data_IF_101369826263
#
_entry.id   IF_101369826263
#
_cell.length_a   1.000
_cell.length_b   1.000
_cell.length_c   1.000
_cell.angle_alpha   90.00
_cell.angle_beta   90.00
_cell.angle_gamma   90.00
#
_symmetry.space_group_name_H-M   'P 1'
#
loop_
_entity.id
_entity.type
_entity.pdbx_description
1 polymer ?
#
# COMPACT_ATOMS: atom_id res chain seq x y z
N UNK A 1 -9.44 -11.13 -35.06
CA UNK A 1 -8.01 -10.73 -35.06
C UNK A 1 -7.57 -10.04 -34.60
N UNK A 2 -6.76 -10.69 -33.72
CA UNK A 2 -5.94 -9.53 -32.47
C UNK A 2 -4.60 -8.96 -33.87
N UNK A 3 -4.58 -8.01 -33.69
CA UNK A 3 -3.47 -7.20 -33.95
C UNK A 3 -1.77 -7.11 -33.53
N UNK A 4 -1.16 -8.39 -33.24
CA UNK A 4 0.09 -8.36 -32.58
C UNK A 4 1.35 -7.59 -32.95
N UNK A 5 1.66 -6.63 -32.38
CA UNK A 5 2.78 -5.74 -33.53
C UNK A 5 3.96 -6.64 -33.13
N UNK A 6 4.80 -6.63 -33.64
CA UNK A 6 6.92 -6.90 -33.47
C UNK A 6 7.26 -6.90 -32.49
N UNK A 7 6.58 -5.92 -31.80
CA UNK A 7 7.04 -5.14 -30.20
C UNK A 7 6.71 -6.51 -29.41
N UNK A 8 5.60 -6.98 -29.49
CA UNK A 8 5.07 -8.30 -28.83
C UNK A 8 5.28 -8.89 -29.05
N UNK A 9 5.78 -9.42 -30.15
CA UNK A 9 6.38 -11.30 -30.33
C UNK A 9 7.49 -11.55 -28.95
N UNK A 10 8.02 -10.85 -28.66
CA UNK A 10 8.95 -11.53 -27.85
C UNK A 10 8.78 -11.61 -26.66
N UNK A 11 7.55 -10.90 -25.68
CA UNK A 11 7.06 -11.21 -24.71
C UNK A 11 6.09 -12.73 -24.70
N UNK A 12 5.50 -12.97 -25.54
CA UNK A 12 4.64 -14.31 -26.23
C UNK A 12 6.66 -15.32 -25.77
N UNK A 13 7.31 -15.33 -26.65
CA UNK A 13 8.69 -16.32 -26.72
C UNK A 13 9.06 -16.79 -25.01
N UNK A 14 9.05 -15.32 -24.34
CA UNK A 14 9.60 -15.58 -22.91
C UNK A 14 8.41 -16.44 -21.91
N UNK A 15 7.44 -16.40 -22.74
CA UNK A 15 6.35 -17.21 -21.88
C UNK A 15 6.26 -19.12 -21.93
N UNK A 16 7.32 -19.46 -22.98
CA UNK A 16 6.83 -20.79 -23.39
C UNK A 16 8.69 -21.59 -22.12
N UNK A 17 9.32 -21.04 -21.95
CA UNK A 17 10.21 -21.56 -21.05
C UNK A 17 10.29 -21.90 -19.66
N UNK A 18 9.58 -23.25 -19.07
CA UNK A 18 9.49 -23.75 -17.47
C UNK A 18 10.09 -22.48 -16.89
N UNK A 19 8.55 -22.24 -16.28
CA UNK A 19 8.53 -21.82 -14.62
C UNK A 19 9.80 -21.01 -13.77
N UNK A 20 10.38 -20.07 -14.67
CA UNK A 20 11.30 -19.41 -14.56
C UNK A 20 11.61 -18.40 -14.43
N UNK A 21 11.47 -17.61 -13.60
CA UNK A 21 11.03 -15.52 -14.01
C UNK A 21 11.69 -14.82 -15.30
N UNK A 22 11.25 -15.02 -16.66
CA UNK A 22 12.64 -14.41 -17.67
C UNK A 22 11.63 -13.31 -17.91
N UNK A 23 12.24 -12.23 -17.11
CA UNK A 23 11.43 -11.02 -17.85
C UNK A 23 11.77 -11.10 -19.26
N UNK A 24 10.35 -10.57 -19.90
CA UNK A 24 10.68 -11.11 -21.84
C UNK A 24 11.63 -10.11 -21.95
N UNK A 25 12.56 -10.58 -22.47
CA UNK A 25 13.62 -9.18 -23.34
C UNK A 25 12.67 -8.73 -24.87
N UNK A 26 12.67 -7.81 -25.28
CA UNK A 26 12.26 -7.14 -26.52
C UNK A 26 12.95 -7.53 -27.52
N UNK A 27 12.86 -7.43 -28.78
CA UNK A 27 13.57 -7.75 -29.88
C UNK A 27 14.63 -6.73 -30.09
N UNK A 28 14.15 -5.15 -29.48
CA UNK A 28 15.14 -3.95 -29.24
C UNK A 28 16.50 -4.49 -28.44
N UNK A 29 16.29 -5.28 -27.85
CA UNK A 29 17.21 -6.51 -26.53
C UNK A 29 17.96 -6.81 -27.32
N UNK A 30 17.18 -8.06 -27.74
CA UNK A 30 17.96 -9.05 -28.49
C UNK A 30 18.72 -8.57 -29.78
N UNK A 31 18.15 -8.07 -30.84
CA UNK A 31 18.78 -7.50 -32.03
C UNK A 31 18.49 -6.38 -32.12
N UNK A 32 19.21 -5.56 -31.26
CA UNK A 32 18.70 -3.69 -32.02
C UNK A 32 19.68 -3.48 -33.15
N UNK A 33 20.40 -3.70 -33.43
CA UNK A 33 20.95 -3.49 -34.79
C UNK A 33 19.80 -3.84 -35.88
N UNK A 34 19.42 -4.56 -35.92
CA UNK A 34 18.49 -5.39 -36.86
C UNK A 34 17.39 -4.53 -36.34
N UNK A 35 16.88 -4.54 -35.33
CA UNK A 35 15.40 -3.93 -35.13
C UNK A 35 15.56 -2.17 -35.83
N UNK A 36 16.34 -1.63 -35.35
CA UNK A 36 16.87 -0.48 -35.68
C UNK A 36 16.69 0.21 -37.67
N UNK A 37 16.90 -1.26 -37.91
CA UNK A 37 17.66 -0.82 -39.89
C UNK A 37 16.00 -1.12 -40.29
N UNK A 38 15.18 -1.59 -39.15
CA UNK A 38 13.44 -1.93 -39.77
C UNK A 38 12.88 0.15 -40.22
N UNK A 39 12.27 0.20 -41.36
CA UNK A 39 11.83 1.53 -40.97
C UNK A 39 10.29 1.45 -39.82
N UNK A 40 10.43 2.57 -39.34
CA UNK A 40 8.63 2.95 -38.63
C UNK A 40 7.66 2.40 -38.98
N UNK A 41 7.64 2.62 -40.32
CA UNK A 41 6.05 2.46 -40.54
C UNK A 41 5.85 0.71 -40.55
N UNK A 42 6.72 0.02 -41.05
CA UNK A 42 6.96 -1.67 -40.51
C UNK A 42 6.55 -1.81 -39.68
N UNK A 43 7.88 -1.37 -38.36
CA UNK A 43 7.61 -1.86 -37.12
C UNK A 43 6.04 -1.95 -36.47
N UNK A 44 5.27 -0.69 -36.90
CA UNK A 44 3.99 -0.15 -36.40
C UNK A 44 2.69 -1.19 -36.98
N UNK A 45 3.08 -1.66 -38.40
CA UNK A 45 2.33 -2.30 -39.10
C UNK A 45 1.92 -3.76 -39.47
N UNK A 46 3.31 -4.27 -39.00
CA UNK A 46 3.62 -5.91 -39.28
C UNK A 46 2.63 -6.54 -38.25
N UNK A 47 2.54 -7.50 -38.63
CA UNK A 47 2.19 -8.59 -37.32
C UNK A 47 3.23 -9.46 -37.71
N UNK A 48 3.06 -10.46 -36.23
CA UNK A 48 4.00 -11.55 -35.84
C UNK A 48 3.53 -12.72 -37.38
N UNK A 49 2.64 -12.48 -37.00
CA UNK A 49 2.26 -14.08 -38.13
C UNK A 49 2.81 -13.64 -39.84
N UNK A 50 2.58 -12.47 -39.91
CA UNK A 50 3.24 -11.57 -41.75
C UNK A 50 4.69 -11.69 -41.43
N UNK A 51 5.01 -11.28 -40.81
CA UNK A 51 6.83 -11.06 -40.45
C UNK A 51 7.01 -12.85 -40.61
N UNK A 52 6.75 -13.65 -39.94
CA UNK A 52 7.50 -14.88 -40.06
C UNK A 52 6.62 -15.67 -41.10
N UNK A 53 5.67 -15.51 -41.63
CA UNK A 53 4.86 -16.01 -43.12
C UNK A 53 6.52 -15.97 -44.38
N UNK A 54 6.65 -17.56 -44.15
CA UNK A 54 8.45 -17.58 -45.47
C UNK A 54 9.52 -16.56 -45.09
N UNK A 55 9.43 -15.97 -44.08
CA UNK A 55 10.28 -15.90 -43.50
C UNK A 55 11.06 -14.23 -44.19
N UNK A 56 9.22 -13.53 -44.21
CA UNK A 56 9.29 -12.17 -44.95
C UNK A 56 10.12 -11.20 -44.09
N UNK A 57 9.96 -11.54 -42.50
CA UNK A 57 10.96 -10.49 -41.75
C UNK A 57 12.35 -9.87 -42.55
N UNK A 58 12.94 -11.06 -42.85
CA UNK A 58 14.77 -10.58 -43.37
C UNK A 58 14.11 -9.54 -44.73
N UNK A 59 13.07 -8.99 -45.54
CA UNK A 59 13.02 -7.66 -46.71
C UNK A 59 12.64 -6.97 -45.57
N UNK A 60 12.25 -6.98 -44.45
CA UNK A 60 12.12 -5.43 -44.02
C UNK A 60 13.02 -5.19 -43.20
N UNK A 61 14.48 -5.29 -43.22
CA UNK A 61 15.67 -5.16 -42.71
C UNK A 61 16.01 -4.14 -43.99
N UNK A 62 16.85 -3.06 -43.70
CA UNK A 62 17.70 -1.95 -43.87
C UNK A 62 18.81 -2.37 -45.24
N UNK A 63 18.76 -2.16 -45.96
CA UNK A 63 20.16 -2.40 -47.38
C UNK A 63 21.69 -2.70 -46.79
N UNK A 64 21.54 -1.70 -45.86
CA UNK A 64 23.08 -1.03 -44.98
C UNK A 64 23.55 -1.71 -43.66
N UNK A 65 23.07 -3.60 -43.64
CA UNK A 65 23.25 -3.75 -42.32
C UNK A 65 24.88 -4.46 -41.93
N UNK A 66 24.83 -3.80 -40.86
CA UNK A 66 26.73 -3.93 -40.46
C UNK A 66 26.99 -5.89 -40.58
N UNK A 67 27.83 -6.39 -40.19
CA UNK A 67 28.03 -7.61 -40.07
C UNK A 67 28.06 -7.89 -38.35
N UNK A 68 27.69 -6.82 -37.63
CA UNK A 68 27.03 -6.91 -35.97
C UNK A 68 25.57 -7.04 -36.32
N UNK A 69 25.13 -6.50 -37.03
CA UNK A 69 23.69 -6.08 -37.36
C UNK A 69 23.20 -8.34 -38.52
N UNK A 70 24.23 -8.65 -38.98
CA UNK A 70 23.77 -9.87 -39.32
C UNK A 70 24.35 -10.99 -38.52
N UNK A 71 25.14 -10.61 -37.10
CA UNK A 71 24.93 -11.74 -36.70
C UNK A 71 23.86 -11.46 -35.53
N UNK A 72 23.46 -10.37 -35.10
CA UNK A 72 21.44 -10.56 -34.58
C UNK A 72 20.48 -11.16 -35.30
N UNK A 73 20.62 -11.16 -36.02
CA UNK A 73 19.85 -11.31 -37.26
C UNK A 73 19.98 -12.99 -36.43
N UNK A 74 21.13 -13.37 -37.10
CA UNK A 74 20.69 -15.47 -36.91
C UNK A 74 20.78 -15.46 -35.93
N UNK A 75 21.16 -14.99 -34.55
CA UNK A 75 20.41 -15.19 -33.48
C UNK A 75 19.08 -15.73 -33.38
N UNK A 76 18.40 -14.35 -33.91
CA UNK A 76 17.12 -14.04 -33.74
C UNK A 76 16.60 -15.34 -34.75
N UNK A 77 17.46 -15.79 -35.83
CA UNK A 77 16.86 -16.85 -36.47
C UNK A 77 16.61 -18.10 -35.77
N UNK A 78 17.55 -18.00 -35.18
CA UNK A 78 17.67 -19.95 -34.18
C UNK A 78 16.84 -19.69 -32.90
N UNK A 79 16.25 -18.51 -32.43
CA UNK A 79 15.10 -18.60 -31.56
C UNK A 79 13.94 -18.40 -32.15
N UNK A 80 13.59 -17.90 -33.27
CA UNK A 80 12.48 -18.13 -34.08
C UNK A 80 12.17 -19.92 -34.65
N UNK A 81 13.47 -20.17 -34.35
CA UNK A 81 12.85 -21.72 -35.21
C UNK A 81 12.84 -22.59 -34.19
N UNK A 82 13.31 -22.55 -32.55
CA UNK A 82 12.72 -22.98 -31.77
C UNK A 82 11.43 -22.90 -31.36
N UNK A 83 10.38 -21.39 -32.01
CA UNK A 83 9.17 -21.21 -31.52
C UNK A 83 8.34 -22.47 -32.21
N UNK A 84 7.47 -23.36 -31.29
CA UNK A 84 6.52 -24.42 -31.99
C UNK A 84 5.41 -23.32 -31.80
N UNK A 85 4.99 -23.31 -33.70
CA UNK A 85 3.54 -22.53 -33.79
C UNK A 85 2.15 -22.98 -33.89
N UNK A 86 1.41 -23.10 -33.67
CA UNK A 86 0.35 -23.94 -34.51
C UNK A 86 -0.90 -23.04 -35.04
N UNK A 87 -0.55 -22.78 -36.20
CA UNK A 87 -1.41 -21.67 -37.26
C UNK A 87 -3.42 -21.51 -36.99
N UNK A 88 -3.26 -22.85 -36.21
CA UNK A 88 -4.89 -23.19 -36.19
C UNK A 88 -5.52 -22.70 -34.74
N UNK A 89 -4.47 -22.33 -33.74
CA UNK A 89 -5.24 -21.94 -32.86
C UNK A 89 -5.14 -19.95 -32.89
N UNK A 90 -6.17 -19.71 -32.26
CA UNK A 90 -6.17 -18.15 -31.96
C UNK A 90 -4.96 -17.98 -30.92
N UNK A 91 -4.54 -16.26 -31.43
CA UNK A 91 -4.07 -16.06 -30.17
C UNK A 91 -4.97 -15.74 -28.59
N UNK A 92 -3.65 -15.94 -27.88
CA UNK A 92 -4.56 -15.87 -26.22
C UNK A 92 -3.79 -15.04 -25.22
N UNK A 93 -4.17 -14.06 -24.55
CA UNK A 93 -3.35 -13.54 -23.81
C UNK A 93 -3.59 -14.35 -22.01
N UNK A 94 -2.72 -14.81 -22.16
CA UNK A 94 -2.44 -15.36 -20.63
C UNK A 94 -1.85 -14.54 -19.67
N UNK A 95 -2.57 -14.07 -18.63
CA UNK A 95 -2.05 -13.67 -16.88
C UNK A 95 -1.14 -14.63 -16.38
N UNK A 96 0.21 -14.41 -16.56
CA UNK A 96 0.92 -15.66 -15.49
C UNK A 96 0.59 -15.20 -13.96
N UNK A 97 0.14 -14.04 -13.98
CA UNK A 97 -0.68 -13.93 -12.09
C UNK A 97 -2.09 -14.48 -11.47
N UNK A 98 -2.65 -15.32 -12.88
CA UNK A 98 -3.70 -16.14 -12.37
C UNK A 98 -3.90 -18.10 -13.02
N UNK A 99 -4.83 -17.99 -12.01
CA UNK A 99 -4.50 -19.49 -12.40
C UNK A 99 -5.04 -19.66 -13.48
N UNK A 100 -6.24 -19.09 -13.95
CA UNK A 100 -7.01 -19.61 -14.57
C UNK A 100 -6.33 -18.57 -16.16
N UNK A 101 -5.56 -18.58 -15.94
CA UNK A 101 -4.70 -17.57 -17.38
C UNK A 101 -5.20 -16.02 -18.10
N UNK A 102 -6.48 -15.79 -16.51
CA UNK A 102 -6.94 -14.37 -17.58
C UNK A 102 -6.77 -13.80 -16.70
N UNK A 103 -6.34 -12.21 -16.75
CA UNK A 103 -6.33 -11.49 -16.54
C UNK A 103 -7.25 -10.98 -15.12
N UNK A 104 -6.88 -10.82 -13.74
CA UNK A 104 -8.19 -10.49 -12.89
C UNK A 104 -7.23 -9.23 -12.01
N UNK A 105 -7.67 -8.44 -11.58
CA UNK A 105 -7.22 -7.23 -10.87
C UNK A 105 -6.82 -7.50 -9.47
N UNK A 106 -7.82 -8.55 -9.03
CA UNK A 106 -7.92 -9.35 -7.68
C UNK A 106 -6.23 -10.00 -7.70
N UNK A 107 -6.33 -10.75 -8.80
CA UNK A 107 -4.85 -11.70 -8.73
C UNK A 107 -3.77 -10.66 -8.81
N UNK A 108 -3.78 -9.94 -9.96
CA UNK A 108 -2.56 -8.68 -9.91
C UNK A 108 -2.05 -8.51 -8.64
N UNK A 109 -3.10 -7.53 -8.07
CA UNK A 109 -2.89 -7.30 -6.61
C UNK A 109 -2.61 -7.78 -5.74
N UNK A 110 -3.20 -9.17 -5.44
CA UNK A 110 -2.21 -10.28 -5.19
C UNK A 110 -0.95 -10.52 -5.16
N UNK A 111 -0.32 -10.50 -6.41
CA UNK A 111 0.80 -10.66 -6.85
C UNK A 111 2.02 -9.07 -6.30
N UNK A 112 1.26 -8.47 -6.63
CA UNK A 112 1.98 -7.35 -6.02
C UNK A 112 2.00 -7.25 -4.69
N UNK A 113 1.35 -8.24 -3.73
CA UNK A 113 1.10 -7.95 -2.37
C UNK A 113 2.28 -9.10 -1.52
N UNK A 114 2.84 -10.24 -2.83
CA UNK A 114 3.38 -10.99 -2.29
C UNK A 114 4.70 -10.80 -1.69
N UNK A 115 5.24 -11.32 -0.84
CA UNK A 115 5.97 -10.85 -0.03
C UNK A 115 6.02 -9.45 1.02
N UNK A 116 5.07 -9.08 1.28
CA UNK A 116 4.58 -7.77 1.92
C UNK A 116 4.35 -8.50 3.13
N UNK A 117 4.97 -8.22 4.11
CA UNK A 117 4.49 -8.36 5.50
C UNK A 117 2.56 -8.32 6.39
N UNK A 118 2.03 -9.06 6.56
CA UNK A 118 0.60 -9.08 7.20
C UNK A 118 1.14 -7.63 8.14
N UNK A 119 -0.25 -7.09 7.75
CA UNK A 119 -0.35 -5.76 8.73
C UNK A 119 -1.01 -6.31 10.13
N UNK A 120 -0.08 -6.62 11.48
CA UNK A 120 -0.68 -6.78 12.54
C UNK A 120 -1.50 -6.27 12.97
N UNK A 121 -1.45 -5.06 12.76
CA UNK A 121 -2.57 -3.97 13.38
C UNK A 121 -4.32 -4.10 12.81
N UNK A 122 -4.70 -4.63 11.53
CA UNK A 122 -5.61 -5.08 10.86
C UNK A 122 -6.54 -5.17 11.81
N UNK A 123 -6.33 -6.55 12.45
CA UNK A 123 -7.58 -6.91 13.44
C UNK A 123 -8.11 -5.67 14.74
N UNK A 124 -6.86 -5.35 15.09
CA UNK A 124 -7.13 -4.43 16.57
C UNK A 124 -8.17 -3.43 15.78
N UNK A 125 -7.54 -2.72 14.79
CA UNK A 125 -8.60 -1.17 14.03
C UNK A 125 -10.05 -2.15 13.72
N UNK A 126 -10.09 -2.89 12.36
CA UNK A 126 -11.37 -3.22 12.01
C UNK A 126 -12.31 -4.01 12.83
N UNK A 127 -11.56 -4.73 13.95
CA UNK A 127 -12.43 -5.26 14.59
C UNK A 127 -13.38 -4.36 15.74
N UNK A 128 -12.25 -3.35 16.31
CA UNK A 128 -13.06 -2.75 17.21
C UNK A 128 -14.48 -2.28 16.76
N UNK A 129 -15.40 -1.36 17.58
CA UNK A 129 -16.05 -0.81 17.52
C UNK A 129 -16.26 0.68 17.11
N UNK A 130 -14.91 1.39 16.90
CA UNK A 130 -14.90 3.08 16.98
C UNK A 130 -15.32 3.23 15.32
N UNK A 131 -15.94 4.58 15.51
CA UNK A 131 -16.37 5.24 14.43
C UNK A 131 -15.25 4.86 12.75
N UNK A 132 -15.87 4.22 11.63
CA UNK A 132 -15.40 4.41 10.39
C UNK A 132 -13.98 5.55 10.25
N UNK A 133 -14.01 6.73 10.69
CA UNK A 133 -13.82 7.95 10.58
C UNK A 133 -12.13 7.55 11.41
N UNK A 134 -12.53 7.42 12.95
CA UNK A 134 -11.45 6.77 13.99
C UNK A 134 -10.32 5.94 13.25
N UNK A 135 -11.05 4.46 13.01
CA UNK A 135 -10.52 3.80 12.44
C UNK A 135 -9.25 3.92 11.15
N UNK A 136 -9.68 4.45 10.33
CA UNK A 136 -8.83 5.12 9.20
C UNK A 136 -8.05 6.12 9.44
N UNK A 137 -7.91 7.06 10.79
CA UNK A 137 -7.50 8.07 11.52
C UNK A 137 -5.98 7.02 11.75
N UNK A 138 -6.58 6.52 12.66
CA UNK A 138 -5.16 5.32 13.29
C UNK A 138 -4.26 4.64 12.44
N UNK A 139 -5.03 3.96 11.49
CA UNK A 139 -4.14 3.13 10.46
C UNK A 139 -3.38 4.51 9.45
N UNK A 140 -3.99 6.00 9.02
CA UNK A 140 -2.93 6.39 9.20
C UNK A 140 -1.57 6.77 10.01
N UNK A 141 -1.97 7.33 10.83
CA UNK A 141 -0.94 7.05 12.34
C UNK A 141 -0.19 6.28 12.15
N UNK A 142 -0.37 4.49 12.14
CA UNK A 142 0.55 3.47 12.21
C UNK A 142 1.57 3.50 10.83
N UNK A 143 1.07 3.97 9.92
CA UNK A 143 1.50 3.96 8.70
C UNK A 143 2.68 5.60 8.29
N UNK A 144 2.80 6.27 9.79
CA UNK A 144 2.98 7.60 9.53
C UNK A 144 2.47 8.76 8.39
N UNK A 145 1.13 8.67 7.90
CA UNK A 145 0.61 9.74 6.77
C UNK A 145 0.18 10.76 7.26
N UNK A 146 -0.19 10.97 8.81
CA UNK A 146 -0.72 12.05 9.11
C UNK A 146 0.03 13.33 9.10
N UNK A 147 0.04 14.47 8.87
CA UNK A 147 0.73 16.43 8.29
C UNK A 147 0.90 17.11 10.27
N UNK A 148 1.79 16.31 10.86
CA UNK A 148 2.72 16.55 11.97
C UNK A 148 3.68 17.61 11.10
N UNK A 149 4.34 18.38 12.42
CA UNK A 149 4.87 19.49 11.62
C UNK A 149 6.30 19.13 11.25
N UNK A 150 7.11 18.04 11.61
CA UNK A 150 8.02 17.23 11.21
C UNK A 150 8.35 17.16 9.78
N UNK A 151 6.80 16.62 9.25
CA UNK A 151 6.64 15.96 8.33
C UNK A 151 6.03 17.17 6.74
N UNK A 152 5.70 18.08 7.56
CA UNK A 152 5.63 19.17 7.39
C UNK A 152 6.92 20.01 6.11
N UNK A 153 7.64 20.04 7.80
CA UNK A 153 9.14 20.44 7.17
C UNK A 153 9.69 20.08 6.06
N UNK A 154 9.64 18.27 6.25
CA UNK A 154 10.63 17.53 5.41
C UNK A 154 10.01 18.15 3.96
N UNK A 155 8.46 18.21 3.72
CA UNK A 155 7.98 18.72 1.82
C UNK A 155 8.05 19.65 2.09
N UNK A 156 8.75 20.71 2.66
CA UNK A 156 8.97 21.99 1.89
C UNK A 156 8.08 23.13 2.78
N UNK A 157 6.87 22.39 3.19
CA UNK A 157 5.39 23.38 3.29
C UNK A 157 5.32 23.72 5.21
N UNK A 158 6.91 24.03 5.78
CA UNK A 158 6.80 24.93 6.89
C UNK A 158 6.88 26.15 7.28
N UNK A 159 5.56 26.83 7.42
CA UNK A 159 6.07 28.09 7.53
C UNK A 159 6.29 28.59 9.26
N UNK A 160 6.07 27.59 10.39
CA UNK A 160 6.26 27.35 11.73
C UNK A 160 7.04 26.88 12.22
N UNK A 161 7.45 26.81 13.50
CA UNK A 161 8.01 25.98 14.34
C UNK A 161 7.95 24.30 14.32
N UNK A 162 8.30 23.52 14.28
CA UNK A 162 8.78 22.31 14.36
C UNK A 162 8.37 21.88 15.81
N UNK A 163 8.58 22.75 16.67
CA UNK A 163 8.45 22.06 18.29
C UNK A 163 7.05 21.78 17.98
N UNK A 164 7.14 21.03 19.12
CA UNK A 164 5.54 20.35 19.84
C UNK A 164 4.67 21.65 20.69
N UNK A 165 3.78 22.03 20.17
CA UNK A 165 2.61 22.89 20.78
C UNK A 165 2.25 22.32 22.42
N UNK A 166 2.21 21.70 22.67
CA UNK A 166 1.94 21.46 24.81
C UNK A 166 3.07 21.61 24.80
N UNK A 167 4.51 21.22 24.68
CA UNK A 167 5.46 20.88 25.93
C UNK A 167 6.45 22.35 25.45
N UNK A 168 6.58 21.97 24.13
CA UNK A 168 7.54 23.14 23.36
C UNK A 168 9.65 22.31 23.63
N UNK A 169 9.07 20.96 23.57
CA UNK A 169 10.15 20.87 24.45
C UNK A 169 10.73 19.53 22.85
N UNK A 170 10.27 19.14 22.13
CA UNK A 170 10.74 18.01 21.70
C UNK A 170 9.66 18.26 19.77
N UNK A 171 10.19 17.86 19.11
CA UNK A 171 9.20 17.65 17.87
C UNK A 171 7.92 17.12 17.90
N UNK A 172 7.45 18.46 17.05
CA UNK A 172 5.92 17.64 16.53
C UNK A 172 5.69 16.47 15.50
N UNK A 173 6.13 15.61 16.25
CA UNK A 173 6.38 14.40 15.36
C UNK A 173 5.19 13.27 15.64
N UNK A 174 4.58 12.27 15.17
CA UNK A 174 3.92 11.34 15.63
C UNK A 174 3.59 10.32 16.86
N UNK A 175 4.82 10.13 17.23
CA UNK A 175 4.87 9.60 18.29
C UNK A 175 4.97 10.56 19.41
N UNK A 176 5.80 11.42 19.38
CA UNK A 176 5.66 12.24 20.54
C UNK A 176 4.42 12.82 20.30
N UNK A 177 3.59 13.27 19.72
CA UNK A 177 1.66 13.79 19.64
C UNK A 177 1.05 12.70 20.52
N UNK A 178 1.42 11.28 19.86
CA UNK A 178 0.08 10.74 20.93
C UNK A 178 0.99 10.22 21.65
N UNK A 179 2.08 9.69 21.89
CA UNK A 179 2.68 8.99 22.93
C UNK A 179 3.30 9.42 23.85
N UNK A 180 4.40 10.62 23.31
CA UNK A 180 5.58 10.48 24.16
C UNK A 180 5.38 12.11 25.14
N UNK A 181 4.88 12.88 24.56
CA UNK A 181 4.44 13.80 25.12
C UNK A 181 3.64 13.89 26.54
N UNK A 182 4.29 15.10 27.45
CA UNK A 182 4.07 14.80 28.92
C UNK A 182 2.72 15.37 28.95
N UNK A 183 1.67 15.94 27.91
CA UNK A 183 0.21 15.83 27.79
C UNK A 183 -0.32 14.59 27.14
N UNK A 184 0.47 13.76 26.62
CA UNK A 184 -0.31 12.66 26.06
C UNK A 184 -0.50 11.50 27.04
N UNK A 185 0.82 11.97 27.47
CA UNK A 185 0.85 10.14 28.73
C UNK A 185 0.14 10.90 30.09
N UNK A 186 -0.27 12.16 30.50
CA UNK A 186 -1.49 12.02 31.33
C UNK A 186 -2.46 11.53 30.88
N UNK A 187 -2.93 11.93 29.67
CA UNK A 187 -3.85 11.10 29.13
C UNK A 187 -4.36 10.34 29.20
N UNK A 188 -3.01 9.16 28.75
CA UNK A 188 -3.20 7.63 28.67
C UNK A 188 -2.87 7.04 29.68
N UNK A 189 -2.37 7.47 31.03
CA UNK A 189 -2.51 7.40 32.87
C UNK A 189 -4.14 7.42 33.15
N UNK A 190 -4.10 8.35 32.64
CA UNK A 190 -5.68 8.95 33.33
C UNK A 190 -6.92 7.74 32.98
N UNK A 191 -6.91 7.54 31.85
CA UNK A 191 -7.78 6.59 30.82
C UNK A 191 -7.83 5.39 31.35
N UNK A 192 -6.28 5.22 31.63
CA UNK A 192 -5.80 3.27 32.02
C UNK A 192 -6.01 3.43 32.88
N UNK A 193 -6.14 4.65 34.23
CA UNK A 193 -6.40 4.21 35.54
C UNK A 193 -8.03 4.21 35.39
N UNK A 194 -8.82 4.82 34.78
CA UNK A 194 -10.19 4.88 35.03
C UNK A 194 -11.12 3.65 34.68
N UNK A 195 -10.08 2.78 33.25
CA UNK A 195 -10.46 2.02 32.80
C UNK A 195 -10.24 0.77 33.86
N UNK A 196 -9.34 0.60 34.58
CA UNK A 196 -8.87 -0.43 35.53
C UNK A 196 -8.20 -1.49 34.67
N UNK A 197 -7.64 -1.08 34.13
CA UNK A 197 -6.63 -1.78 33.19
C UNK A 197 -5.35 -1.79 33.96
N UNK A 198 -4.76 -3.04 34.23
CA UNK A 198 -3.39 -2.86 35.01
C UNK A 198 -2.19 -3.28 33.57
N UNK A 199 -2.21 -2.10 33.11
CA UNK A 199 -1.31 -1.60 31.79
C UNK A 199 -0.49 -0.67 32.60
N UNK A 200 1.11 -0.92 32.21
CA UNK A 200 1.79 0.01 31.63
C UNK A 200 1.72 1.26 31.24
N UNK A 201 1.38 3.03 31.47
CA UNK A 201 1.71 3.77 30.43
C UNK A 201 2.37 3.61 28.92
N UNK A 202 2.40 4.53 28.32
CA UNK A 202 3.40 4.68 27.02
C UNK A 202 4.59 5.67 27.77
N UNK A 203 6.01 4.94 27.41
CA UNK A 203 7.21 5.59 27.80
C UNK A 203 7.74 6.18 26.83
N UNK A 204 9.23 6.85 27.13
CA UNK A 204 9.53 7.38 26.05
C UNK A 204 10.08 7.10 24.69
N UNK A 205 9.91 6.16 24.93
CA UNK A 205 10.34 4.79 23.70
C UNK A 205 9.67 4.40 23.06
N UNK A 206 8.37 4.25 23.31
CA UNK A 206 7.32 3.54 22.78
C UNK A 206 6.71 4.52 21.35
N UNK A 207 6.54 2.95 20.67
CA UNK A 207 5.88 3.43 19.27
C UNK A 207 4.47 3.07 19.54
N UNK A 208 3.31 3.75 18.99
CA UNK A 208 1.78 3.66 19.25
C UNK A 208 1.54 2.11 18.93
N UNK A 209 2.28 1.78 17.97
CA UNK A 209 2.25 0.25 17.13
C UNK A 209 2.66 -0.68 18.41
N UNK A 210 3.76 -0.71 19.01
CA UNK A 210 4.54 -1.41 19.89
C UNK A 210 3.69 -1.53 21.17
N UNK A 211 3.75 -0.16 21.28
CA UNK A 211 3.05 -0.42 23.00
C UNK A 211 1.52 -0.99 23.05
N UNK A 212 0.80 -0.55 21.86
CA UNK A 212 -0.39 -1.25 21.70
C UNK A 212 -0.45 -2.74 21.78
N UNK A 213 0.27 -3.11 20.57
CA UNK A 213 0.12 -4.42 20.70
C UNK A 213 0.88 -5.53 22.50
N UNK A 214 1.78 -4.86 22.56
CA UNK A 214 2.33 -5.38 24.01
C UNK A 214 0.85 -5.26 25.06
N UNK A 215 0.23 -4.15 25.06
CA UNK A 215 -0.81 -4.07 26.22
C UNK A 215 -1.63 -4.54 25.74
N UNK A 216 -2.00 -4.78 24.18
CA UNK A 216 -3.02 -5.93 24.07
C UNK A 216 -3.19 -7.19 24.55
N UNK A 217 -1.83 -7.70 24.45
CA UNK A 217 -1.80 -9.34 24.78
C UNK A 217 -1.47 -9.42 26.72
N UNK A 218 -2.20 -8.13 27.47
CA UNK A 218 -2.27 -8.41 28.91
C UNK A 218 -4.20 -8.13 29.15
N UNK A 219 -4.29 -7.96 27.94
CA UNK A 219 -6.11 -7.78 28.03
C UNK A 219 -6.58 -9.03 27.51
N UNK A 220 -7.98 -9.60 28.77
CA UNK A 220 -8.62 -10.97 28.27
C UNK A 220 -9.18 -10.34 26.82
N UNK A 221 -8.96 -11.63 26.30
CA UNK A 221 -9.81 -12.31 24.64
C UNK A 221 -10.92 -11.04 24.72
N UNK A 222 -12.06 -11.63 25.70
CA UNK A 222 -13.20 -11.47 25.24
C UNK A 222 -13.60 -9.41 25.37
N UNK A 223 -12.16 -8.91 26.00
CA UNK A 223 -12.07 -7.33 26.36
C UNK A 223 -11.30 -6.44 25.20
N UNK A 224 -10.92 -7.25 24.47
CA UNK A 224 -9.47 -7.03 23.31
C UNK A 224 -10.44 -5.52 22.66
N UNK A 225 -11.43 -6.15 21.79
CA UNK A 225 -12.16 -5.21 21.32
C UNK A 225 -12.75 -3.89 21.74
N UNK A 226 -13.06 -4.33 22.89
CA UNK A 226 -13.23 -2.93 23.78
C UNK A 226 -12.13 -1.87 24.12
N UNK A 227 -10.62 -2.67 24.15
CA UNK A 227 -9.83 -1.87 24.55
C UNK A 227 -9.56 -1.41 23.56
N UNK A 228 -8.93 -1.96 22.81
CA UNK A 228 -8.70 -1.91 20.99
C UNK A 228 -9.31 -0.48 21.10
N UNK A 229 -11.17 -0.32 21.21
CA UNK A 229 -11.97 0.76 20.94
C UNK A 229 -10.87 2.31 21.66
N UNK A 230 -10.82 1.67 22.85
CA UNK A 230 -10.43 3.25 23.77
C UNK A 230 -9.33 2.91 23.26
N UNK A 231 -8.41 2.62 23.00
CA UNK A 231 -7.16 2.59 22.03
C UNK A 231 -7.32 3.77 21.12
N UNK A 232 -7.98 3.78 20.11
CA UNK A 232 -8.54 4.10 18.68
C UNK A 232 -9.33 5.44 19.46
N UNK A 233 -9.82 5.38 20.34
CA UNK A 233 -10.50 6.74 20.61
C UNK A 233 -9.34 7.93 21.75
N UNK A 234 -8.82 7.51 22.21
CA UNK A 234 -7.44 8.33 23.26
C UNK A 234 -6.47 8.71 21.62
N UNK A 235 -6.13 7.87 21.16
CA UNK A 235 -5.84 8.21 20.12
C UNK A 235 -6.08 9.83 19.01
N UNK A 236 -7.27 9.35 18.71
CA UNK A 236 -8.38 10.45 18.07
C UNK A 236 -8.02 11.78 18.65
N UNK A 237 -8.34 11.41 19.68
CA UNK A 237 -9.10 12.97 20.79
C UNK A 237 -7.78 13.82 21.31
N UNK A 238 -6.32 13.02 21.33
CA UNK A 238 -5.36 13.79 21.53
C UNK A 238 -5.04 14.60 20.26
N UNK A 239 -4.93 13.91 19.03
CA UNK A 239 -4.92 14.10 17.48
C UNK A 239 -5.59 15.59 17.51
N UNK A 240 -7.28 15.52 17.58
CA UNK A 240 -8.44 16.06 17.52
C UNK A 240 -7.50 17.59 18.39
N UNK A 241 -7.21 17.23 19.22
CA UNK A 241 -6.58 18.32 20.33
C UNK A 241 -4.90 19.52 20.14
N UNK A 242 -3.92 18.77 19.04
CA UNK A 242 -3.42 18.72 19.22
C UNK A 242 -3.41 19.89 17.56
N UNK A 243 -4.41 19.30 16.88
CA UNK A 243 -4.53 20.48 15.87
C UNK A 243 -5.86 21.88 16.47
N UNK A 244 -6.69 21.46 17.06
CA UNK A 244 -7.38 22.68 17.65
C UNK A 244 -6.38 23.49 18.23
N UNK A 245 -4.90 23.35 18.73
CA UNK A 245 -3.84 24.18 18.73
C UNK A 245 -2.81 25.22 17.99
N UNK A 246 -2.83 23.88 16.89
CA UNK A 246 -2.52 24.40 15.45
C UNK A 246 -2.93 25.40 14.71
N UNK A 247 -4.33 25.29 14.68
CA UNK A 247 -5.21 25.93 13.94
C UNK A 247 -5.87 26.81 15.07
N UNK A 248 -5.46 27.15 15.97
CA UNK A 248 -6.07 28.20 16.85
C UNK A 248 -7.35 28.61 17.36
N UNK A 249 -8.02 26.92 17.29
CA UNK A 249 -9.26 27.00 18.40
C UNK A 249 -9.29 26.94 19.64
N UNK A 250 -9.85 27.71 20.10
CA UNK A 250 -9.35 27.85 21.83
C UNK A 250 -10.82 27.33 22.51
N UNK A 251 -11.91 26.93 21.80
CA UNK A 251 -12.88 26.43 22.08
C UNK A 251 -12.50 25.25 22.57
N UNK A 252 -11.96 24.63 21.76
CA UNK A 252 -11.52 22.84 21.65
C UNK A 252 -10.05 22.42 22.33
N UNK A 253 -9.48 23.62 23.01
CA UNK A 253 -8.49 23.18 23.99
C UNK A 253 -8.67 22.82 25.49
N UNK A 254 -8.71 21.48 25.26
CA UNK A 254 -8.90 21.09 26.76
C UNK A 254 -7.76 20.87 27.48
N UNK A 255 -8.04 20.75 29.56
CA UNK A 255 -6.76 20.16 29.71
C UNK A 255 -7.25 19.13 30.18
N UNK A 256 -5.86 17.96 30.63
CA UNK A 256 -5.77 16.71 30.99
C UNK A 256 -7.60 16.22 31.52
N UNK A 257 -8.22 16.99 32.64
CA UNK A 257 -9.27 16.25 33.15
C UNK A 257 -10.68 16.56 32.27
N UNK A 258 -10.62 17.57 31.73
CA UNK A 258 -11.69 17.81 30.76
C UNK A 258 -11.60 17.03 29.61
N UNK A 259 -10.20 16.79 29.32
CA UNK A 259 -10.32 15.25 28.22
C UNK A 259 -10.78 13.49 28.50
N UNK A 260 -10.66 13.50 29.75
CA UNK A 260 -10.41 12.36 30.69
C UNK A 260 -11.73 12.30 30.85
N UNK A 261 -12.89 13.42 30.99
CA UNK A 261 -14.37 13.36 30.99
C UNK A 261 -15.09 12.97 29.61
N UNK A 262 -14.18 13.71 29.05
CA UNK A 262 -15.10 14.25 27.37
C UNK A 262 -14.52 12.03 26.89
N UNK A 263 -13.56 11.81 26.93
CA UNK A 263 -13.09 10.95 26.61
C UNK A 263 -14.04 9.66 27.33
N UNK A 264 -14.30 9.36 28.51
CA UNK A 264 -15.61 8.66 28.97
C UNK A 264 -16.71 8.48 28.48
N UNK A 265 -17.09 9.57 28.23
CA UNK A 265 -18.77 10.29 27.79
C UNK A 265 -18.46 9.42 26.65
N UNK A 266 -17.67 9.91 25.28
CA UNK A 266 -17.57 9.61 24.05
C UNK A 266 -17.55 8.12 24.03
N UNK A 267 -16.43 7.31 24.64
CA UNK A 267 -16.21 5.83 24.99
C UNK A 267 -17.74 5.17 25.32
N UNK A 268 -18.67 5.74 25.95
CA UNK A 268 -20.41 5.66 26.37
C UNK A 268 -20.84 5.66 25.54
N UNK A 269 -21.00 6.75 24.30
CA UNK A 269 -21.65 6.61 23.81
C UNK A 269 -21.47 5.71 22.06
N UNK A 270 -20.02 5.20 22.31
CA UNK A 270 -19.67 4.69 21.20
C UNK A 270 -20.36 3.19 21.04
N UNK A 271 -20.50 2.33 22.17
CA UNK A 271 -20.78 1.38 23.17
C UNK A 271 -22.50 1.49 23.14
N UNK A 272 -22.88 2.36 22.98
CA UNK A 272 -24.53 2.63 22.95
C UNK A 272 -24.50 2.64 21.30
N UNK A 273 -23.88 2.55 20.81
CA UNK A 273 -24.52 3.25 19.05
C UNK A 273 -24.18 1.66 18.83
N UNK A 274 -23.08 0.39 19.78
CA UNK A 274 -22.73 -0.72 19.17
C UNK A 274 -24.01 -1.69 19.63
N UNK A 275 -24.62 -1.85 20.48
CA UNK A 275 -25.07 -2.21 20.92
C UNK A 275 -26.66 -1.90 20.01
N UNK A 276 -27.26 -0.76 19.91
CA UNK A 276 -28.10 -0.33 19.03
C UNK A 276 -28.44 -1.14 17.68
N UNK A 277 -26.67 -1.31 17.00
CA UNK A 277 -26.66 -1.81 15.79
C UNK A 277 -26.94 -3.28 15.79
N UNK A 278 -26.25 -4.13 17.20
CA UNK A 278 -26.54 -5.52 17.82
C UNK A 278 -28.45 -5.64 17.44
N UNK A 279 -28.91 -5.31 18.13
CA UNK A 279 -30.35 -4.97 18.53
C UNK A 279 -31.55 -5.10 17.02
N UNK A 280 -30.92 -3.85 16.03
CA UNK A 280 -31.85 -4.23 14.55
C UNK A 280 -31.27 -5.39 14.11
N UNK A 281 -30.23 -5.78 14.12
CA UNK A 281 -29.90 -7.05 13.27
C UNK A 281 -30.95 -8.24 13.57
N UNK A 282 -31.09 -8.40 14.55
CA UNK A 282 -31.57 -9.34 15.73
C UNK A 282 -33.16 -9.56 15.56
N UNK A 283 -33.60 -8.40 14.52
CA UNK A 283 -35.30 -7.90 14.29
C UNK A 283 -35.33 -8.21 12.81
N UNK A 284 -34.28 -8.77 11.71
CA UNK A 284 -34.16 -8.98 10.36
C UNK A 284 -34.51 -10.04 10.61
#
# INVERSE_FOLDING_TARGET
MSVFRVADFVATMALKSDGRDCGGEHLEDIAPLAFDSVNTRRKNSRTVADALLDNSWLRDLGPELSVEGWAQCIRLWDEIELVDRDASRPDRFTWPGSIKGAYSAKDTYRMLCLGQEEFSMYKPIWHSFAPPKCKFFVWLALRYRLWTSDRRHRHGLQDRSAACYWCLQDEDNLDHVLMRCPYARQVWFGCITAAGLNIVEPNRDSSLESWWSSARDLVRRRDRNSFDTLVILIAWQIWKQRNARVFGNTNLQFSTAQMLIHIKEEFGLWRLAKRGEEYQFARE
#
